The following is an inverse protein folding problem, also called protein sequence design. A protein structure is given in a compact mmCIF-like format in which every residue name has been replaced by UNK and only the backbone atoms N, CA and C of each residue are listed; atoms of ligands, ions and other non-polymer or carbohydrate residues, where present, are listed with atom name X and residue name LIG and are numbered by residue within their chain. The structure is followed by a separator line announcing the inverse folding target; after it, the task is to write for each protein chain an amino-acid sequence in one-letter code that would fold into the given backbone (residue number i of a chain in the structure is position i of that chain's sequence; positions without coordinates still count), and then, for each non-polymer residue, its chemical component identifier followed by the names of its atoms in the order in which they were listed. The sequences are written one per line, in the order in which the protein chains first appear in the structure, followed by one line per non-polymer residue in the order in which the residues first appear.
data_IF_539733428787
#
_entry.id   IF_539733428787
#
_cell.length_a   1.000
_cell.length_b   1.000
_cell.length_c   1.000
_cell.angle_alpha   90.00
_cell.angle_beta   90.00
_cell.angle_gamma   90.00
#
_symmetry.space_group_name_H-M   'P 1'
#
loop_
_entity.id
_entity.type
_entity.pdbx_description
1 polymer ?
#
# COMPACT_ATOMS: atom_id res chain seq x y z
N UNK A 1 -38.28 26.10 -82.18
CA UNK A 1 -39.68 26.86 -82.24
C UNK A 1 -40.46 25.55 -81.53
N UNK A 2 -41.36 26.25 -80.00
CA UNK A 2 -41.96 26.89 -79.75
C UNK A 2 -41.65 26.51 -78.09
N UNK A 3 -41.57 27.60 -77.19
CA UNK A 3 -42.04 28.45 -76.45
C UNK A 3 -43.04 28.44 -75.57
N UNK A 4 -43.07 29.02 -74.29
CA UNK A 4 -43.70 28.89 -73.45
C UNK A 4 -44.60 27.89 -72.31
N UNK A 5 -44.92 27.63 -71.53
CA UNK A 5 -45.29 29.02 -70.05
C UNK A 5 -45.84 28.19 -69.44
N UNK A 6 -45.21 28.05 -67.81
CA UNK A 6 -46.17 29.07 -66.46
C UNK A 6 -47.06 27.96 -65.99
N UNK A 7 -47.06 27.92 -64.81
CA UNK A 7 -48.02 28.24 -63.00
C UNK A 7 -48.72 27.19 -62.58
N UNK A 8 -48.28 26.85 -61.71
CA UNK A 8 -49.28 26.41 -60.26
C UNK A 8 -50.13 25.58 -60.34
N UNK A 9 -50.32 25.27 -59.08
CA UNK A 9 -51.46 24.85 -57.87
C UNK A 9 -51.48 23.09 -57.84
N UNK A 10 -51.59 23.19 -56.09
CA UNK A 10 -51.71 21.86 -56.21
C UNK A 10 -50.94 21.45 -54.64
N UNK A 11 -51.27 21.45 -53.45
CA UNK A 11 -50.75 21.39 -52.39
C UNK A 11 -51.36 19.34 -52.60
N UNK A 12 -50.89 18.57 -52.54
CA UNK A 12 -50.90 17.25 -52.04
C UNK A 12 -50.17 16.86 -50.41
N UNK A 13 -50.61 16.90 -49.30
CA UNK A 13 -50.56 16.42 -48.19
C UNK A 13 -49.70 15.07 -47.81
N UNK A 14 -48.26 15.01 -47.86
CA UNK A 14 -47.98 13.67 -47.94
C UNK A 14 -47.32 13.93 -46.72
N UNK A 15 -48.49 13.17 -45.09
CA UNK A 15 -47.63 13.22 -43.89
C UNK A 15 -47.16 11.94 -43.66
N UNK A 16 -45.47 12.31 -43.71
CA UNK A 16 -44.68 11.71 -43.37
C UNK A 16 -44.46 11.96 -41.62
N UNK A 17 -45.18 10.79 -41.30
CA UNK A 17 -44.60 10.11 -39.82
C UNK A 17 -43.30 10.15 -39.45
N UNK A 18 -42.60 11.52 -39.20
CA UNK A 18 -41.02 11.19 -38.87
C UNK A 18 -40.81 11.54 -37.05
N UNK A 19 -40.65 9.73 -36.66
CA UNK A 19 -40.80 9.89 -35.52
C UNK A 19 -39.45 10.32 -34.90
N UNK A 20 -39.57 11.33 -33.85
CA UNK A 20 -38.69 11.50 -33.31
C UNK A 20 -38.25 10.58 -31.97
N UNK A 21 -36.86 9.82 -32.14
CA UNK A 21 -36.26 8.97 -31.75
C UNK A 21 -35.88 9.90 -30.75
N UNK A 22 -36.00 9.25 -29.22
CA UNK A 22 -35.83 9.99 -28.00
C UNK A 22 -34.60 8.90 -28.19
N UNK A 23 -33.17 9.65 -28.53
CA UNK A 23 -32.13 8.78 -27.53
C UNK A 23 -31.93 9.35 -26.48
N UNK A 24 -32.39 8.50 -25.53
CA UNK A 24 -32.23 8.66 -24.27
C UNK A 24 -30.43 8.09 -23.55
N UNK A 25 -29.93 9.66 -23.94
CA UNK A 25 -28.27 9.42 -23.26
C UNK A 25 -28.61 8.39 -22.12
N UNK A 26 -28.29 7.27 -22.00
CA UNK A 26 -28.03 6.54 -20.98
C UNK A 26 -26.59 7.16 -20.14
N UNK A 27 -27.09 7.98 -19.33
CA UNK A 27 -25.56 8.26 -18.10
C UNK A 27 -25.49 7.37 -17.82
N UNK A 28 -23.95 6.47 -17.90
CA UNK A 28 -23.24 5.57 -17.53
C UNK A 28 -23.56 5.42 -16.03
N UNK A 29 -23.02 4.25 -15.52
CA UNK A 29 -23.27 3.99 -14.02
C UNK A 29 -22.25 4.97 -13.78
N UNK A 30 -22.68 6.07 -12.62
CA UNK A 30 -21.71 6.87 -11.41
C UNK A 30 -20.79 5.52 -10.21
N UNK A 31 -19.81 5.31 -10.74
CA UNK A 31 -18.78 4.62 -9.97
C UNK A 31 -19.41 5.15 -8.72
N UNK A 32 -19.33 4.87 -7.23
CA UNK A 32 -19.53 5.45 -5.78
C UNK A 32 -18.52 4.90 -5.55
N UNK A 33 -17.21 6.31 -5.49
CA UNK A 33 -16.44 5.78 -5.36
C UNK A 33 -16.56 6.09 -3.57
N UNK A 34 -15.73 4.76 -3.01
CA UNK A 34 -15.79 4.72 -1.37
C UNK A 34 -14.79 5.49 -1.03
N UNK A 35 -15.26 6.60 -0.55
CA UNK A 35 -14.83 7.35 0.43
C UNK A 35 -13.65 7.09 1.58
N UNK A 36 -12.96 6.44 1.52
CA UNK A 36 -12.00 6.16 2.61
C UNK A 36 -11.66 6.47 4.25
N UNK A 37 -12.03 6.38 4.85
CA UNK A 37 -12.04 6.59 6.06
C UNK A 37 -10.97 7.26 6.91
N UNK A 38 -10.44 8.07 7.61
CA UNK A 38 -9.17 8.34 8.76
C UNK A 38 -9.79 7.59 9.53
N UNK A 39 -8.85 6.88 10.23
CA UNK A 39 -8.70 5.88 11.78
C UNK A 39 -7.87 6.73 12.43
N UNK A 40 -6.61 6.91 11.75
CA UNK A 40 -5.72 7.99 12.95
C UNK A 40 -4.77 8.72 12.25
N UNK A 41 -4.19 10.10 12.30
CA UNK A 41 -3.61 10.84 12.13
C UNK A 41 -2.38 10.90 13.02
N UNK A 42 -1.06 10.89 12.47
CA UNK A 42 0.44 10.56 13.04
C UNK A 42 1.42 11.57 12.85
N UNK A 43 0.90 12.42 13.19
CA UNK A 43 1.72 13.70 13.04
C UNK A 43 1.41 14.20 10.73
N UNK A 44 1.96 14.57 10.11
CA UNK A 44 1.74 15.00 8.91
C UNK A 44 0.77 13.58 8.03
N UNK A 45 1.11 12.13 8.40
CA UNK A 45 0.63 10.94 7.70
C UNK A 45 -0.49 10.27 8.72
N UNK A 46 -1.26 9.82 7.48
CA UNK A 46 -3.01 9.73 7.83
C UNK A 46 -2.96 8.06 7.51
N UNK A 47 -3.72 7.56 8.82
CA UNK A 47 -3.84 5.73 8.46
C UNK A 47 -5.51 5.74 8.35
N UNK A 48 -5.55 4.94 6.93
CA UNK A 48 -6.97 4.78 6.74
C UNK A 48 -7.33 3.36 6.94
N UNK A 49 -8.87 3.20 7.22
CA UNK A 49 -9.81 2.23 7.29
C UNK A 49 -9.24 1.23 6.18
N UNK A 50 -8.97 1.57 4.97
CA UNK A 50 -8.90 0.54 4.01
C UNK A 50 -7.25 0.02 4.78
N UNK A 51 -5.91 0.56 4.85
CA UNK A 51 -4.69 0.54 4.66
C UNK A 51 -4.64 -0.79 6.34
N UNK A 52 -5.09 -0.36 7.16
CA UNK A 52 -5.77 -1.11 8.19
C UNK A 52 -6.58 -2.50 8.05
N UNK A 53 -6.99 -2.23 7.06
CA UNK A 53 -8.05 -3.66 6.82
C UNK A 53 -6.88 -4.49 6.36
N UNK A 54 -6.09 -3.61 4.97
CA UNK A 54 -5.29 -4.60 4.16
C UNK A 54 -4.37 -5.37 5.38
N UNK A 55 -3.45 -4.57 5.92
CA UNK A 55 -2.52 -4.99 6.95
C UNK A 55 -2.73 -6.41 7.89
N UNK A 56 -4.19 -6.03 8.45
CA UNK A 56 -5.18 -7.17 9.35
C UNK A 56 -5.12 -8.18 8.68
N UNK A 57 -5.54 -8.67 7.63
CA UNK A 57 -5.76 -9.79 6.57
C UNK A 57 -4.98 -10.16 5.83
N UNK A 58 -3.30 -9.63 5.58
CA UNK A 58 -1.96 -10.16 5.47
C UNK A 58 -1.46 -10.68 7.14
N UNK A 59 -1.46 -10.09 8.23
CA UNK A 59 -1.40 -10.23 9.65
C UNK A 59 -2.09 -11.83 10.37
N UNK A 60 -3.46 -11.87 9.73
CA UNK A 60 -4.52 -12.65 9.97
C UNK A 60 -3.85 -14.42 9.08
N UNK A 61 -3.71 -13.80 8.07
CA UNK A 61 -3.26 -15.62 7.29
C UNK A 61 -1.79 -15.72 7.54
N UNK A 62 -1.05 -14.89 7.86
CA UNK A 62 0.14 -14.79 8.29
C UNK A 62 0.30 -15.75 9.89
N UNK A 63 -0.83 -15.58 10.68
CA UNK A 63 -1.02 -16.09 11.54
C UNK A 63 -1.39 -17.91 11.14
N UNK A 64 -2.88 -17.87 10.35
CA UNK A 64 -3.44 -19.07 9.97
C UNK A 64 -2.05 -20.15 9.32
N UNK A 65 -1.13 -19.82 8.66
CA UNK A 65 -0.24 -20.11 8.45
C UNK A 65 0.69 -21.19 9.52
N UNK A 66 0.82 -20.16 10.50
CA UNK A 66 1.81 -20.44 11.44
C UNK A 66 1.09 -21.67 12.83
N UNK A 67 -0.54 -21.54 12.01
CA UNK A 67 -0.98 -22.20 13.32
C UNK A 67 -1.48 -22.23 14.23
N UNK A 68 -1.30 -20.84 14.47
CA UNK A 68 -1.51 -19.57 15.84
C UNK A 68 -3.18 -19.64 15.55
N UNK A 69 -3.18 -19.35 16.91
CA UNK A 69 -5.03 -19.34 17.40
C UNK A 69 -4.84 -17.61 17.07
N UNK A 70 -6.26 -17.25 16.35
CA UNK A 70 -6.13 -15.84 15.89
C UNK A 70 -6.89 -15.07 17.26
N UNK A 71 -6.60 -14.08 17.66
CA UNK A 71 -6.68 -13.06 18.18
C UNK A 71 -8.24 -12.91 17.94
N UNK A 72 -9.44 -12.18 18.76
CA UNK A 72 -10.54 -11.25 18.41
C UNK A 72 -9.99 -10.38 17.51
N UNK A 73 -10.99 -10.09 16.20
CA UNK A 73 -10.65 -9.00 15.40
C UNK A 73 -10.38 -7.83 15.48
N UNK A 74 -11.01 -7.17 16.54
CA UNK A 74 -11.32 -6.01 17.68
C UNK A 74 -9.37 -6.21 18.03
N UNK A 75 -9.13 -6.89 18.53
CA UNK A 75 -8.15 -6.93 19.17
C UNK A 75 -7.13 -7.08 18.19
N UNK A 76 -7.10 -7.49 17.04
CA UNK A 76 -5.56 -8.32 15.91
C UNK A 76 -5.73 -6.66 15.34
N UNK A 77 -7.07 -5.67 14.93
CA UNK A 77 -6.99 -4.36 14.52
C UNK A 77 -6.12 -3.57 15.32
N UNK A 78 -6.27 -3.30 16.57
CA UNK A 78 -5.96 -2.68 17.98
C UNK A 78 -4.68 -3.19 17.81
N UNK A 79 -3.69 -4.10 17.66
CA UNK A 79 -2.67 -4.40 17.80
C UNK A 79 -1.74 -3.75 16.25
N UNK A 80 -2.62 -4.13 15.36
CA UNK A 80 -2.15 -3.43 14.07
C UNK A 80 -2.15 -2.23 13.97
N UNK A 81 -3.34 -1.75 14.39
CA UNK A 81 -3.22 0.31 14.30
C UNK A 81 -2.45 0.46 15.61
N UNK A 82 -1.47 0.08 16.45
CA UNK A 82 -0.62 0.69 17.28
C UNK A 82 0.71 0.20 16.86
N UNK A 83 0.81 -0.98 15.98
CA UNK A 83 2.24 -1.00 15.40
C UNK A 83 2.18 -0.09 13.98
N UNK A 84 0.95 -0.09 13.27
CA UNK A 84 0.95 1.28 11.95
C UNK A 84 1.81 2.52 13.11
N UNK A 85 1.30 3.26 13.49
CA UNK A 85 1.35 4.37 14.47
C UNK A 85 3.04 4.32 14.80
N UNK A 86 3.75 3.02 15.47
CA UNK A 86 4.95 3.42 15.63
C UNK A 86 5.68 3.36 14.86
N UNK A 87 5.37 2.37 13.52
CA UNK A 87 6.32 2.34 12.26
C UNK A 87 6.34 3.99 11.80
N UNK A 88 5.14 4.43 12.21
CA UNK A 88 5.15 5.94 11.07
C UNK A 88 6.23 7.05 11.90
N UNK A 89 5.82 6.73 13.54
CA UNK A 89 6.77 7.41 13.83
C UNK A 89 8.32 7.17 13.78
N UNK A 90 8.72 6.30 13.60
CA UNK A 90 10.19 5.71 13.85
C UNK A 90 10.39 5.88 12.36
N UNK A 91 9.80 6.08 11.19
CA UNK A 91 10.23 6.14 10.08
C UNK A 91 10.17 7.65 9.63
N UNK A 92 9.20 8.26 10.52
CA UNK A 92 9.44 10.13 10.43
C UNK A 92 10.95 10.64 11.27
N UNK A 93 11.14 9.85 12.30
CA UNK A 93 12.23 10.18 12.50
C UNK A 93 13.72 9.95 12.24
N UNK A 94 13.17 8.66 11.94
CA UNK A 94 14.66 8.08 10.87
C UNK A 94 14.93 9.68 9.81
N UNK A 95 13.54 10.12 9.11
CA UNK A 95 14.05 11.20 7.89
C UNK A 95 14.39 12.33 8.76
N UNK A 96 13.73 12.41 9.51
CA UNK A 96 14.63 13.66 10.33
C UNK A 96 15.96 13.77 11.02
N UNK A 97 15.94 12.85 11.33
CA UNK A 97 18.05 12.25 11.58
C UNK A 97 18.50 12.19 10.38
N UNK A 98 17.87 12.17 9.47
CA UNK A 98 18.96 12.29 8.37
C UNK A 98 19.66 10.53 7.45
N UNK A 99 18.75 9.44 8.62
CA UNK A 99 18.80 7.79 8.38
C UNK A 99 18.04 7.69 6.89
N UNK A 100 18.87 7.45 6.02
CA UNK A 100 18.68 7.00 4.52
C UNK A 100 19.38 5.59 4.24
N UNK A 101 18.66 4.78 3.38
CA UNK A 101 19.13 3.80 2.93
C UNK A 101 19.47 3.89 1.39
N UNK A 102 20.45 3.80 1.18
CA UNK A 102 20.69 3.97 -0.39
C UNK A 102 20.16 2.37 -1.39
N UNK A 103 20.20 3.12 -2.35
CA UNK A 103 19.56 1.68 -3.66
C UNK A 103 20.45 0.84 -3.86
N UNK A 104 21.98 0.85 -3.55
CA UNK A 104 22.83 0.02 -3.89
C UNK A 104 22.72 -0.90 -2.19
N UNK A 105 22.25 -0.67 -1.10
CA UNK A 105 21.91 -1.46 0.02
C UNK A 105 21.11 -1.80 -0.26
N UNK A 106 19.62 -1.19 -0.59
CA UNK A 106 18.48 -2.32 -0.77
C UNK A 106 18.51 -3.15 -1.75
N UNK A 107 19.41 -2.80 -3.09
CA UNK A 107 19.56 -4.25 -3.75
C UNK A 107 20.01 -5.22 -3.40
N UNK A 108 21.15 -5.35 -2.47
CA UNK A 108 21.72 -6.10 -1.80
C UNK A 108 20.89 -6.90 -0.68
N UNK A 109 20.05 -6.17 -0.06
CA UNK A 109 19.59 -6.97 0.78
C UNK A 109 17.81 -7.33 0.65
N UNK A 110 17.24 -7.15 -1.25
CA UNK A 110 16.60 -7.77 -1.92
C UNK A 110 17.24 -9.14 -2.09
N UNK A 111 18.43 -9.21 -3.19
CA UNK A 111 18.94 -10.46 -3.36
C UNK A 111 19.21 -11.51 -2.71
N UNK A 112 19.32 -10.71 -1.17
CA UNK A 112 19.77 -11.64 0.32
C UNK A 112 18.35 -12.12 0.41
N UNK A 113 17.20 -11.37 0.54
CA UNK A 113 15.96 -12.34 0.46
C UNK A 113 15.21 -12.60 -0.38
N UNK A 114 15.86 -12.83 -1.72
CA UNK A 114 15.35 -14.07 -2.68
C UNK A 114 16.22 -14.83 -3.04
N UNK A 115 17.70 -15.18 -2.38
CA UNK A 115 18.70 -16.40 -1.85
C UNK A 115 17.48 -17.03 -0.99
N UNK A 116 17.75 -16.30 0.36
CA UNK A 116 16.66 -17.03 1.36
C UNK A 116 15.91 -17.95 1.03
N UNK A 117 14.67 -17.22 0.12
CA UNK A 117 13.44 -17.80 -0.45
C UNK A 117 13.70 -19.07 -1.49
N UNK A 118 14.88 -19.15 -1.71
CA UNK A 118 15.76 -19.44 -3.23
C UNK A 118 15.12 -19.60 -4.26
N UNK A 119 14.97 -18.11 -4.35
CA UNK A 119 14.09 -17.57 -5.72
C UNK A 119 15.48 -16.64 -6.71
N UNK A 120 15.45 -16.38 -7.98
CA UNK A 120 16.00 -15.76 -8.76
C UNK A 120 15.42 -13.93 -8.09
N UNK A 121 16.10 -13.05 -8.62
CA UNK A 121 15.01 -11.79 -8.57
C UNK A 121 14.23 -11.28 -9.79
N UNK A 122 14.14 -12.79 -10.84
CA UNK A 122 12.93 -12.61 -12.13
C UNK A 122 11.78 -13.46 -11.45
N UNK A 123 12.40 -14.29 -10.63
CA UNK A 123 10.84 -14.96 -10.07
C UNK A 123 10.52 -14.44 -9.17
N UNK A 124 11.29 -13.96 -7.77
CA UNK A 124 10.93 -12.90 -6.90
C UNK A 124 9.60 -11.83 -7.14
N UNK A 125 10.48 -10.81 -8.41
CA UNK A 125 9.24 -10.25 -9.22
C UNK A 125 8.02 -10.79 -9.91
N UNK A 126 8.27 -11.92 -10.16
CA UNK A 126 6.91 -13.08 -10.62
C UNK A 126 6.01 -13.41 -9.86
N UNK A 127 6.77 -13.59 -8.66
CA UNK A 127 5.75 -14.64 -7.66
C UNK A 127 5.01 -12.80 -6.94
N UNK A 128 5.85 -11.89 -6.54
CA UNK A 128 4.96 -11.06 -6.50
C UNK A 128 4.30 -10.14 -7.27
N UNK A 129 4.31 -10.37 -8.65
CA UNK A 129 3.18 -9.70 -9.26
C UNK A 129 1.87 -10.72 -9.40
N UNK A 130 2.36 -12.46 -9.38
CA UNK A 130 0.84 -13.08 -8.82
C UNK A 130 -0.02 -13.02 -7.71
N UNK A 131 0.77 -12.51 -6.58
CA UNK A 131 0.33 -12.21 -5.59
C UNK A 131 -0.35 -10.80 -5.78
N UNK A 132 -0.43 -10.02 -6.41
CA UNK A 132 -1.21 -8.44 -6.83
C UNK A 132 -0.15 -7.42 -5.95
N UNK A 133 1.13 -7.86 -5.91
CA UNK A 133 1.77 -6.84 -5.15
C UNK A 133 2.97 -6.20 -5.75
N UNK A 134 2.85 -4.84 -6.22
CA UNK A 134 3.81 -4.32 -7.49
C UNK A 134 4.89 -4.48 -6.53
N UNK A 135 6.13 -4.49 -7.46
CA UNK A 135 8.06 -4.56 -7.04
C UNK A 135 7.93 -3.20 -6.32
N UNK A 136 7.97 -2.44 -6.98
CA UNK A 136 8.04 -0.79 -6.28
C UNK A 136 7.60 -0.50 -5.29
N UNK A 137 6.41 -1.09 -4.49
CA UNK A 137 5.77 -0.89 -3.27
C UNK A 137 6.87 -2.09 -2.63
N UNK A 138 7.03 -3.46 -2.55
CA UNK A 138 8.03 -4.11 -2.27
C UNK A 138 8.88 -3.41 -2.20
N UNK A 139 9.70 -2.93 -2.78
CA UNK A 139 11.00 -2.23 -2.51
C UNK A 139 10.82 -1.07 -1.61
N UNK A 140 9.48 -0.20 -1.43
CA UNK A 140 9.37 0.73 -0.48
C UNK A 140 9.39 -0.14 0.44
N UNK A 141 8.53 -1.05 1.20
CA UNK A 141 8.25 -1.84 2.23
C UNK A 141 9.63 -2.09 3.22
N UNK A 142 10.51 -3.04 2.17
CA UNK A 142 12.41 -3.27 2.47
C UNK A 142 12.89 -2.11 2.99
N UNK A 143 12.73 -0.97 1.99
CA UNK A 143 13.70 0.26 2.55
C UNK A 143 13.63 0.75 3.76
N UNK A 144 11.33 0.94 4.08
CA UNK A 144 11.11 1.05 5.59
C UNK A 144 11.96 0.17 6.53
N UNK A 145 11.53 -1.35 6.44
CA UNK A 145 12.16 -2.39 7.20
C UNK A 145 13.72 -2.31 7.43
N UNK A 146 14.01 -1.41 6.33
CA UNK A 146 15.78 -1.43 6.68
C UNK A 146 16.31 0.07 7.46
N UNK A 147 15.48 0.86 7.14
CA UNK A 147 15.46 2.20 7.58
C UNK A 147 15.19 2.26 9.33
N UNK A 148 13.89 1.44 9.95
CA UNK A 148 13.92 1.13 11.01
C UNK A 148 14.72 -0.01 11.86
N UNK A 149 14.89 -0.87 11.45
CA UNK A 149 16.36 -2.27 11.89
C UNK A 149 17.50 -1.00 12.09
N UNK A 150 18.11 0.01 11.27
CA UNK A 150 18.90 0.79 11.62
C UNK A 150 18.92 1.64 12.86
N UNK A 151 17.75 2.62 12.53
CA UNK A 151 17.21 3.07 14.02
C UNK A 151 17.27 2.50 15.28
N UNK A 152 17.17 1.11 15.50
CA UNK A 152 16.95 0.47 16.42
C UNK A 152 18.52 -0.13 17.24
N UNK A 153 18.82 -0.14 15.83
CA UNK A 153 20.64 -0.51 16.63
C UNK A 153 21.29 0.59 16.75
N UNK A 154 21.08 2.19 16.07
CA UNK A 154 21.80 3.14 17.14
C UNK A 154 21.07 3.45 18.13
N UNK A 155 19.88 3.62 18.09
CA UNK A 155 19.31 3.68 19.72
C UNK A 155 20.26 2.61 20.82
N UNK A 156 20.32 1.23 20.59
CA UNK A 156 20.49 0.38 21.55
C UNK A 156 21.74 0.99 21.56
N UNK A 157 23.06 1.12 20.65
CA UNK A 157 24.33 1.17 20.65
C UNK A 157 24.42 2.04 21.12
N UNK A 158 23.45 3.78 21.58
CA UNK A 158 23.63 4.76 22.30
C UNK A 158 23.29 4.59 24.13
N UNK A 159 22.50 3.49 24.12
CA UNK A 159 22.11 3.00 25.49
C UNK A 159 22.99 2.08 26.11
N UNK A 160 23.74 1.29 25.70
CA UNK A 160 24.73 0.29 26.26
C UNK A 160 26.04 0.90 26.69
N UNK A 161 26.07 1.64 27.47
CA UNK A 161 27.51 1.83 28.10
C UNK A 161 28.11 0.74 29.43
N UNK A 162 28.28 0.24 29.30
CA UNK A 162 28.76 -1.37 30.17
C UNK A 162 29.99 -0.61 31.28
N UNK A 163 29.07 -0.67 32.46
CA UNK A 163 30.19 -0.16 33.48
C UNK A 163 31.26 -0.46 33.93
N UNK A 164 32.98 -0.57 34.10
CA UNK A 164 33.15 -1.47 34.53
C UNK A 164 33.12 -2.56 35.75
N UNK A 165 32.40 -1.49 36.92
CA UNK A 165 31.80 -2.70 37.80
C UNK A 165 30.26 -3.83 37.38
N UNK A 166 29.82 -3.84 36.02
CA UNK A 166 28.99 -4.91 35.41
C UNK A 166 30.07 -5.91 35.14
N UNK A 167 31.02 -5.50 34.48
CA UNK A 167 32.02 -6.59 34.27
C UNK A 167 32.60 -7.37 35.17
N UNK A 168 33.05 -6.78 36.60
CA UNK A 168 33.38 -7.17 38.00
C UNK A 168 32.41 -8.25 38.34
N UNK A 169 31.09 -8.12 38.14
CA UNK A 169 30.14 -8.96 38.75
C UNK A 169 29.80 -10.08 37.90
N UNK A 170 29.98 -9.78 36.61
CA UNK A 170 30.10 -10.93 35.59
C UNK A 170 31.06 -12.31 35.69
N UNK A 171 32.25 -11.68 36.27
CA UNK A 171 33.59 -11.99 36.15
C UNK A 171 33.62 -12.78 37.32
N UNK A 172 32.88 -12.09 38.33
CA UNK A 172 32.61 -13.26 39.83
C UNK A 172 31.81 -14.58 39.80
N UNK A 173 30.60 -14.13 39.27
CA UNK A 173 29.52 -14.60 39.08
C UNK A 173 30.18 -15.92 37.98
N UNK A 174 30.78 -16.05 37.28
CA UNK A 174 31.39 -17.36 36.47
C UNK A 174 33.22 -17.98 36.79
N UNK A 175 32.97 -17.65 38.33
CA UNK A 175 33.90 -18.91 38.84
C UNK A 175 33.50 -19.55 40.21
#
# INVERSE_FOLDING_TARGET
MERTAIMAGGLVFAAALASPSLAATAQGPRSVQLIDRVVVVVNDEVITRHDLGKRARVAAAQLKRQGASLPPQAVLEKQILERMITDRVQLQFAKETGLRVDDTELDRAISRIAGENKLSLQQLRAALERDGVAFTRFREDIRSEITIARLRERAVESRITVTEGEIDNFIRTQQ
#
